data_IF_364794244953
#
_entry.id   IF_364794244953
#
_cell.length_a   1.000
_cell.length_b   1.000
_cell.length_c   1.000
_cell.angle_alpha   90.00
_cell.angle_beta   90.00
_cell.angle_gamma   90.00
#
_symmetry.space_group_name_H-M   'P 1'
#
loop_
_entity.id
_entity.type
_entity.pdbx_description
1 polymer ?
#
# COMPACT_ATOMS: atom_id res chain seq x y z
N UNK A 1 4.78 -2.62 9.52
CA UNK A 1 3.95 -1.62 8.47
C UNK A 1 4.71 -0.36 8.12
N UNK A 2 4.65 0.13 7.23
CA UNK A 2 5.08 1.39 6.21
C UNK A 2 4.06 2.27 6.53
N UNK A 3 4.48 3.62 6.72
CA UNK A 3 3.70 4.66 6.40
C UNK A 3 3.63 5.17 4.86
N UNK A 4 2.89 5.50 3.88
CA UNK A 4 2.52 5.48 2.87
C UNK A 4 1.78 7.25 2.37
N UNK A 5 2.34 7.34 1.30
CA UNK A 5 1.49 8.60 0.84
C UNK A 5 0.49 8.03 -0.34
N UNK A 6 -0.71 8.28 0.19
CA UNK A 6 -1.34 7.91 -1.13
C UNK A 6 -1.67 8.75 -1.80
N UNK A 7 -1.38 8.59 -3.39
CA UNK A 7 -2.36 9.58 -4.63
C UNK A 7 -3.45 8.86 -5.53
N UNK A 8 -3.67 7.64 -5.47
CA UNK A 8 -4.83 6.67 -5.51
C UNK A 8 -5.62 5.98 -4.82
N UNK A 9 -7.17 6.08 -5.09
CA UNK A 9 -8.11 5.68 -4.15
C UNK A 9 -7.48 3.53 -4.36
N UNK A 10 -7.09 3.00 -3.39
CA UNK A 10 -7.19 1.42 -3.12
C UNK A 10 -8.46 1.42 -1.77
N UNK A 11 -8.31 0.10 -1.91
CA UNK A 11 -9.54 -0.52 -0.73
C UNK A 11 -8.91 -1.94 -0.93
N UNK A 12 -9.34 -2.64 0.63
CA UNK A 12 -8.95 -3.61 1.20
C UNK A 12 -9.73 -5.01 0.48
N UNK A 13 -8.54 -5.95 -0.33
CA UNK A 13 -8.84 -7.14 -0.79
C UNK A 13 -8.05 -6.53 -2.69
N UNK A 14 -7.90 -5.45 -2.35
CA UNK A 14 -6.80 -5.32 -4.07
C UNK A 14 -5.73 -5.69 -3.84
N UNK A 15 -5.08 -5.73 -5.08
CA UNK A 15 -4.08 -6.69 -5.63
C UNK A 15 -2.89 -5.30 -5.55
N UNK A 16 -2.02 -5.60 -4.49
CA UNK A 16 -1.02 -4.18 -4.64
C UNK A 16 0.64 -5.11 -4.88
N UNK A 17 1.30 -4.26 -5.63
CA UNK A 17 2.66 -4.38 -5.93
C UNK A 17 3.62 -3.44 -4.93
N UNK A 18 4.36 -3.41 -4.43
CA UNK A 18 5.48 -2.62 -3.61
C UNK A 18 6.57 -3.08 -4.96
N UNK A 19 6.91 -2.04 -5.37
CA UNK A 19 8.25 -1.84 -6.38
C UNK A 19 9.50 -1.43 -5.53
N UNK A 20 10.50 -2.16 -5.85
CA UNK A 20 12.09 -1.30 -4.46
C UNK A 20 12.86 -1.88 -5.72
N UNK A 21 13.74 -0.60 -6.05
CA UNK A 21 15.01 -0.89 -6.61
C UNK A 21 15.96 -2.69 -6.14
N UNK A 22 15.06 -3.20 -5.32
CA UNK A 22 16.00 -4.35 -4.71
C UNK A 22 15.06 -5.49 -5.31
N UNK A 23 13.90 -5.33 -5.65
CA UNK A 23 12.94 -6.24 -6.51
C UNK A 23 11.64 -5.88 -5.81
N UNK A 24 10.23 -6.50 -6.54
CA UNK A 24 8.96 -6.13 -6.72
C UNK A 24 8.36 -7.33 -5.20
N UNK A 25 7.64 -7.06 -4.57
CA UNK A 25 6.29 -7.64 -4.24
C UNK A 25 5.17 -7.62 -4.13
N UNK A 26 4.49 -8.81 -4.44
CA UNK A 26 3.07 -8.73 -4.87
C UNK A 26 2.19 -9.10 -3.81
N UNK A 27 1.33 -8.46 -3.13
CA UNK A 27 0.49 -8.90 -1.85
C UNK A 27 -1.01 -8.62 -2.02
N UNK A 28 -1.75 -9.34 -1.67
CA UNK A 28 -3.63 -8.94 -1.27
C UNK A 28 -3.52 -7.84 -0.30
N UNK A 29 -4.24 -6.67 -0.24
CA UNK A 29 -4.29 -5.77 0.61
C UNK A 29 -5.28 -6.76 2.16
N UNK A 30 -4.69 -6.76 2.84
CA UNK A 30 -5.54 -7.78 4.43
C UNK A 30 -5.69 -6.77 5.55
N UNK A 31 -4.49 -6.10 5.39
CA UNK A 31 -5.00 -4.34 6.79
C UNK A 31 -4.57 -3.24 5.94
N UNK A 32 -5.32 -2.25 6.39
CA UNK A 32 -5.22 -0.92 6.19
C UNK A 32 -4.89 0.15 7.40
N UNK A 33 -4.39 0.72 7.70
CA UNK A 33 -4.94 1.77 8.84
C UNK A 33 -4.66 2.62 8.59
N UNK A 34 -5.59 4.35 9.17
CA UNK A 34 -5.34 5.33 9.46
C UNK A 34 -4.31 6.22 9.78
N UNK A 35 -3.82 7.51 10.03
CA UNK A 35 -2.48 7.68 10.94
C UNK A 35 -2.70 7.40 12.40
N UNK A 36 -3.88 7.76 12.28
CA UNK A 36 -4.28 7.70 13.89
C UNK A 36 -4.55 5.99 14.70
N UNK A 37 -4.25 5.09 13.68
CA UNK A 37 -4.15 3.77 13.93
C UNK A 37 -5.14 2.81 13.80
N UNK A 38 -6.47 3.62 13.95
CA UNK A 38 -7.68 3.25 13.12
C UNK A 38 -7.48 2.18 11.57
N UNK A 39 -8.67 0.98 12.15
CA UNK A 39 -8.69 0.01 11.00
C UNK A 39 -9.26 0.84 9.82
N UNK A 40 -9.29 0.79 8.59
CA UNK A 40 -10.13 1.45 7.99
C UNK A 40 -9.91 0.77 6.38
N UNK A 41 -11.11 0.31 5.54
CA UNK A 41 -11.17 -0.08 4.72
C UNK A 41 -10.72 0.42 3.48
N UNK A 42 -10.62 1.52 2.77
CA UNK A 42 -10.48 2.29 1.91
C UNK A 42 -9.11 3.31 2.47
N UNK A 43 -8.21 3.74 1.40
CA UNK A 43 -7.41 4.73 1.18
C UNK A 43 -7.84 5.49 0.22
N UNK A 44 -8.13 6.91 0.31
CA UNK A 44 -8.92 7.57 -0.21
C UNK A 44 -8.43 8.13 -1.02
N UNK A 45 -7.41 8.26 -1.48
CA UNK A 45 -6.38 9.14 -2.18
C UNK A 45 -5.50 10.35 -1.66
N UNK A 46 -4.77 10.86 -2.72
CA UNK A 46 -4.62 12.48 -2.63
C UNK A 46 -4.67 12.84 -1.21
N UNK A 47 -3.85 13.63 -0.58
CA UNK A 47 -3.50 14.08 0.51
C UNK A 47 -3.70 13.48 1.70
N UNK A 48 -3.79 12.09 1.78
CA UNK A 48 -4.27 10.95 2.58
C UNK A 48 -2.56 10.13 3.19
N UNK A 49 -2.37 9.74 4.11
CA UNK A 49 -1.40 9.19 4.48
C UNK A 49 -1.85 8.01 5.49
N UNK A 50 -1.63 6.80 5.17
CA UNK A 50 -1.84 5.55 5.67
C UNK A 50 -1.07 4.57 5.71
N UNK A 51 -1.20 3.50 6.69
CA UNK A 51 0.14 2.26 6.87
C UNK A 51 -0.70 0.67 6.15
N UNK A 52 0.90 0.67 5.84
CA UNK A 52 -0.15 -1.12 5.11
C UNK A 52 1.15 -1.74 5.32
N UNK A 53 0.76 -2.97 5.95
CA UNK A 53 1.66 -3.99 6.08
C UNK A 53 2.68 -4.24 4.58
N UNK A 54 3.48 -4.89 5.02
CA UNK A 54 4.80 -5.09 4.08
C UNK A 54 6.09 -5.65 4.49
N UNK A 55 6.31 -6.93 4.01
CA UNK A 55 6.88 -8.02 4.24
C UNK A 55 8.08 -7.08 5.27
N UNK A 56 8.69 -8.18 6.19
CA UNK A 56 9.60 -8.07 7.24
C UNK A 56 10.92 -7.27 6.24
N UNK A 57 11.72 -6.33 6.81
CA UNK A 57 13.21 -6.86 6.24
C UNK A 57 13.16 -5.82 4.60
N UNK A 58 12.18 -5.60 4.14
CA UNK A 58 11.45 -4.74 2.53
C UNK A 58 12.45 -3.35 2.57
N UNK A 59 13.14 -3.09 1.69
CA UNK A 59 13.78 -1.83 1.82
C UNK A 59 13.21 -0.77 0.92
N UNK A 60 12.53 -0.07 1.93
CA UNK A 60 11.21 0.67 1.24
C UNK A 60 11.93 2.19 0.51
N UNK A 61 13.47 2.05 0.37
CA UNK A 61 14.48 3.44 0.13
C UNK A 61 13.66 3.54 -1.58
N UNK A 62 13.40 4.35 -2.03
CA UNK A 62 12.91 4.60 -3.52
C UNK A 62 11.26 3.53 -3.64
N UNK A 63 10.33 3.07 -2.78
CA UNK A 63 10.09 2.29 -2.69
C UNK A 63 8.61 2.98 -3.98
N UNK A 64 7.63 2.38 -4.18
CA UNK A 64 6.95 2.80 -4.88
C UNK A 64 5.81 1.86 -5.01
N UNK A 65 4.30 1.95 -4.51
CA UNK A 65 3.55 0.91 -4.49
C UNK A 65 2.22 1.03 -5.27
N UNK A 66 2.23 0.58 -5.76
CA UNK A 66 0.78 0.31 -7.04
C UNK A 66 -0.16 -0.76 -6.93
N UNK A 67 -1.29 -0.16 -7.07
CA UNK A 67 -2.17 -1.61 -7.50
C UNK A 67 -2.36 -1.99 -8.89
N UNK A 68 -2.50 -3.52 -8.42
CA UNK A 68 -2.61 -4.02 -10.16
C UNK A 68 -4.03 -3.58 -10.56
N UNK A 69 -4.11 -3.17 -11.89
CA UNK A 69 -5.04 -2.96 -12.31
C UNK A 69 -5.25 -4.29 -13.49
N UNK A 70 -6.25 -5.31 -13.02
CA UNK A 70 -6.44 -6.23 -14.31
C UNK A 70 -7.46 -5.82 -15.34
N UNK A 71 -7.12 -5.71 -16.41
CA UNK A 71 -7.88 -5.10 -17.54
C UNK A 71 -9.20 -5.63 -17.54
N UNK A 72 -10.25 -4.75 -17.40
CA UNK A 72 -11.77 -5.49 -18.33
C UNK A 72 -11.66 -5.98 -19.27
#
# INVERSE_FOLDING_TARGET
MAEMKVKNRFVMGDHLELMTPKGNFHFDLHELRSVSGAAIEVAPGDGHTVYVPVPDGADLRFGLLMRDLVPV
#
